data_IF_654797598765
#
_entry.id   IF_654797598765
#
_cell.length_a   1.000
_cell.length_b   1.000
_cell.length_c   1.000
_cell.angle_alpha   90.00
_cell.angle_beta   90.00
_cell.angle_gamma   90.00
#
_symmetry.space_group_name_H-M   'P 1'
#
loop_
_entity.id
_entity.type
_entity.pdbx_description
1 polymer ?
#
# COMPACT_ATOMS: atom_id res chain seq x y z
N UNK A 1 14.72 6.76 30.50
CA UNK A 1 14.14 7.41 29.53
C UNK A 1 13.87 6.43 28.49
N UNK A 2 13.20 5.56 28.35
CA UNK A 2 13.20 5.03 26.39
C UNK A 2 13.39 5.74 25.57
N UNK A 3 14.45 6.18 24.65
CA UNK A 3 13.81 6.52 22.74
C UNK A 3 12.99 5.72 22.22
N UNK A 4 11.85 6.64 21.88
CA UNK A 4 10.94 6.33 21.23
C UNK A 4 11.93 5.58 19.92
N UNK A 5 11.26 4.44 19.64
CA UNK A 5 11.47 3.38 18.56
C UNK A 5 10.80 4.89 17.27
N UNK A 6 11.56 5.01 16.41
CA UNK A 6 11.19 5.45 15.31
C UNK A 6 10.61 4.10 14.55
N UNK A 7 9.85 4.24 13.27
CA UNK A 7 9.71 3.62 12.59
C UNK A 7 9.61 4.26 11.39
N UNK A 8 9.60 3.53 9.96
CA UNK A 8 9.72 3.72 8.89
C UNK A 8 8.32 3.90 8.48
N UNK A 9 7.72 5.12 7.39
CA UNK A 9 6.44 5.34 7.85
C UNK A 9 6.25 4.11 6.43
N UNK A 10 6.97 3.81 5.34
CA UNK A 10 6.68 3.67 4.22
C UNK A 10 5.96 1.79 4.47
N UNK A 11 7.27 1.17 4.80
CA UNK A 11 7.07 0.04 5.49
C UNK A 11 5.46 -0.03 6.21
N UNK A 12 5.39 1.12 7.12
CA UNK A 12 3.99 0.85 7.95
C UNK A 12 3.07 0.93 6.58
N UNK A 13 3.27 1.98 5.76
CA UNK A 13 1.73 1.50 4.77
C UNK A 13 1.56 0.59 4.50
N UNK A 14 3.54 0.04 4.26
CA UNK A 14 2.68 -1.24 3.35
C UNK A 14 2.50 -2.44 4.10
N UNK A 15 2.71 -2.69 5.01
CA UNK A 15 1.87 -3.45 5.89
C UNK A 15 0.56 -3.42 6.60
N UNK A 16 -0.03 -2.03 6.25
CA UNK A 16 -0.90 -1.42 6.60
C UNK A 16 -2.07 -1.99 5.52
N UNK A 17 -1.40 -2.43 3.69
CA UNK A 17 -2.10 -2.29 2.72
C UNK A 17 -2.36 -3.86 3.03
N UNK A 18 -1.95 -5.02 3.58
CA UNK A 18 -2.08 -6.31 4.01
C UNK A 18 -3.33 -6.05 4.94
N UNK A 19 -3.17 -5.56 5.85
CA UNK A 19 -4.49 -5.86 6.96
C UNK A 19 -5.37 -5.77 6.33
N UNK A 20 -5.45 -4.26 5.46
CA UNK A 20 -6.96 -3.90 4.88
C UNK A 20 -6.95 -4.68 3.55
N UNK A 21 -6.11 -5.55 3.10
CA UNK A 21 -6.83 -6.32 1.90
C UNK A 21 -7.21 -7.36 2.59
N UNK A 22 -6.64 -8.29 3.68
CA UNK A 22 -7.53 -9.29 4.05
C UNK A 22 -8.52 -8.86 5.09
N UNK A 23 -9.01 -7.83 5.22
CA UNK A 23 -10.00 -7.25 6.32
C UNK A 23 -11.38 -6.28 5.57
N UNK A 24 -10.75 -5.69 4.77
CA UNK A 24 -11.48 -4.73 4.44
C UNK A 24 -11.32 -3.44 5.24
N UNK A 25 -12.04 -2.27 4.85
CA UNK A 25 -11.96 -0.97 5.58
C UNK A 25 -12.78 -1.32 6.82
N UNK A 26 -13.80 -1.45 7.16
CA UNK A 26 -14.75 -1.45 7.93
C UNK A 26 -13.59 -2.49 8.91
N UNK A 27 -13.71 -3.83 8.36
CA UNK A 27 -13.27 -5.00 9.36
C UNK A 27 -11.99 -4.73 10.04
N UNK A 28 -11.05 -3.75 9.50
CA UNK A 28 -9.59 -3.60 10.02
C UNK A 28 -9.68 -2.58 11.10
N UNK A 29 -9.95 -3.18 12.23
CA UNK A 29 -9.57 -2.73 13.76
C UNK A 29 -8.48 -1.72 13.54
N UNK A 30 -8.97 -1.22 14.90
CA UNK A 30 -7.40 -0.47 15.07
C UNK A 30 -6.42 -1.22 16.28
N UNK A 31 -7.13 -2.42 16.88
CA UNK A 31 -5.73 -3.41 17.23
C UNK A 31 -5.29 -4.28 15.98
N UNK A 32 -6.29 -4.30 14.79
CA UNK A 32 -5.31 -5.59 13.92
C UNK A 32 -4.27 -4.32 13.47
N UNK A 33 -4.65 -2.90 12.95
CA UNK A 33 -3.78 -2.00 12.38
C UNK A 33 -2.49 -1.71 13.04
N UNK A 34 -2.68 -1.57 14.26
CA UNK A 34 -1.16 -1.33 15.21
C UNK A 34 -0.59 -2.91 15.35
N UNK A 35 -1.20 -3.82 15.42
CA UNK A 35 -0.44 -4.96 15.44
C UNK A 35 0.53 -5.42 14.03
N UNK A 36 -0.39 -5.21 12.67
CA UNK A 36 -0.10 -5.42 11.59
C UNK A 36 0.90 -4.73 11.16
N UNK A 37 0.85 -3.42 11.44
CA UNK A 37 2.13 -2.62 11.04
C UNK A 37 3.32 -2.59 12.08
N UNK A 38 3.12 -3.16 13.40
CA UNK A 38 3.91 -3.18 14.46
C UNK A 38 3.91 -1.76 15.07
N UNK A 39 3.24 -0.92 15.41
CA UNK A 39 3.48 0.35 15.62
C UNK A 39 2.23 0.61 17.06
N UNK A 40 3.03 1.69 17.94
CA UNK A 40 2.52 2.07 19.00
C UNK A 40 0.96 3.32 18.42
N UNK A 41 -0.22 2.90 19.31
CA UNK A 41 -1.44 3.98 19.32
C UNK A 41 -0.62 5.51 18.27
N UNK A 42 0.35 5.87 19.96
CA UNK A 42 0.10 7.25 19.61
C UNK A 42 0.96 7.93 18.20
N UNK A 43 2.08 6.95 18.00
CA UNK A 43 2.62 6.87 16.66
C UNK A 43 1.85 6.72 15.17
N UNK A 44 0.66 5.92 15.50
CA UNK A 44 -0.16 6.06 14.43
C UNK A 44 -1.30 6.98 14.13
N UNK A 45 -1.44 7.86 15.24
CA UNK A 45 -2.37 9.24 15.02
C UNK A 45 -1.56 10.32 14.99
N UNK A 46 -0.55 10.40 15.14
CA UNK A 46 0.58 11.02 15.02
C UNK A 46 1.24 11.28 13.83
N UNK A 47 1.25 10.00 12.95
CA UNK A 47 1.73 9.73 12.02
C UNK A 47 0.88 9.88 10.66
N UNK A 48 -0.37 9.23 10.81
CA UNK A 48 -1.40 8.93 10.21
C UNK A 48 -2.64 9.55 9.92
N UNK A 49 -2.44 10.34 11.42
CA UNK A 49 -4.06 10.98 11.70
C UNK A 49 -4.87 9.37 12.23
N UNK A 50 -6.03 9.72 11.50
CA UNK A 50 -7.31 8.15 11.27
C UNK A 50 -7.31 7.66 10.66
N UNK A 51 -7.76 6.49 10.83
CA UNK A 51 -7.79 5.28 9.93
C UNK A 51 -8.33 5.87 8.52
N UNK A 52 -9.39 6.59 8.01
CA UNK A 52 -9.29 6.69 7.21
C UNK A 52 -8.11 7.66 6.23
N UNK A 53 -7.65 8.60 6.91
CA UNK A 53 -6.52 9.09 5.84
C UNK A 53 -5.18 7.85 5.77
N UNK A 54 -5.36 7.14 6.98
CA UNK A 54 -4.20 6.42 6.45
C UNK A 54 -4.70 5.22 5.13
N UNK A 55 -6.05 4.81 5.66
CA UNK A 55 -6.38 4.08 4.47
C UNK A 55 -6.34 4.91 2.76
N UNK A 56 -6.02 5.98 2.96
CA UNK A 56 -6.26 6.50 1.90
C UNK A 56 -4.90 6.97 1.20
N UNK A 57 -3.71 6.49 1.98
CA UNK A 57 -2.52 6.69 1.91
C UNK A 57 -2.28 4.89 1.54
N UNK A 58 -2.63 4.13 1.73
CA UNK A 58 -2.37 2.63 1.75
C UNK A 58 -3.18 2.52 0.08
N UNK A 59 -4.15 3.36 -0.47
CA UNK A 59 -4.47 2.99 -1.96
C UNK A 59 -3.42 3.96 -2.70
N UNK A 60 -3.11 4.84 -2.40
CA UNK A 60 -2.41 6.12 -2.62
C UNK A 60 -0.91 5.00 -3.18
N UNK A 61 -0.57 4.09 -2.38
CA UNK A 61 0.27 3.00 -2.21
C UNK A 61 0.37 1.97 -2.96
N UNK A 62 -0.67 1.74 -3.04
CA UNK A 62 -0.63 0.63 -4.00
C UNK A 62 -0.92 0.79 -5.21
N UNK A 63 -1.51 2.41 -5.60
CA UNK A 63 -2.07 2.65 -6.74
C UNK A 63 -0.11 2.97 -7.32
N UNK A 64 0.62 3.49 -6.98
CA UNK A 64 2.06 4.00 -7.63
C UNK A 64 2.75 2.69 -7.42
N UNK A 65 2.61 1.54 -6.54
CA UNK A 65 3.22 0.50 -6.89
C UNK A 65 2.86 -0.68 -7.92
N UNK A 66 1.55 -0.92 -7.82
CA UNK A 66 1.06 -2.14 -8.50
C UNK A 66 0.63 -1.77 -9.34
N UNK A 67 -0.03 -0.41 -9.74
CA UNK A 67 -1.44 -0.16 -10.80
C UNK A 67 -0.28 0.97 -11.77
N UNK A 68 0.08 2.08 -11.46
CA UNK A 68 0.81 2.67 -12.17
C UNK A 68 1.98 1.86 -13.58
N UNK A 69 2.93 1.49 -12.70
CA UNK A 69 3.25 0.35 -14.08
C UNK A 69 2.59 -0.43 -15.07
N UNK A 70 1.66 -1.11 -14.80
CA UNK A 70 0.61 -1.75 -15.13
C UNK A 70 0.37 -1.30 -16.23
N UNK A 71 -0.21 0.44 -16.05
CA UNK A 71 -1.03 1.57 -17.06
C UNK A 71 0.02 2.27 -18.31
N UNK A 72 1.10 2.07 -17.62
CA UNK A 72 2.42 3.08 -18.24
C UNK A 72 2.35 1.44 -19.43
N UNK A 73 2.71 0.14 -18.63
CA UNK A 73 2.99 -0.64 -19.78
C UNK A 73 2.07 -1.59 -21.21
N UNK A 74 0.41 -1.01 -20.57
CA UNK A 74 -0.94 -1.49 -21.17
C UNK A 74 -0.86 -0.28 -22.35
N UNK A 75 -0.77 1.18 -21.65
CA UNK A 75 -0.69 2.26 -22.94
C UNK A 75 0.43 3.08 -23.71
N UNK A 76 1.38 1.85 -23.50
CA UNK A 76 2.52 2.19 -24.06
C UNK A 76 2.58 2.51 -25.63
N UNK A 77 2.35 3.35 -26.55
CA UNK A 77 2.39 3.72 -28.04
C UNK A 77 3.33 3.27 -28.75
N UNK A 78 4.57 2.48 -28.31
CA UNK A 78 5.38 2.29 -28.92
C UNK A 78 5.29 1.15 -29.49
N UNK A 79 4.32 -0.05 -28.76
CA UNK A 79 3.69 -1.15 -29.14
C UNK A 79 2.49 -0.89 -29.26
N UNK A 80 2.10 -0.93 -30.90
CA UNK A 80 0.70 -1.17 -31.64
C UNK A 80 -0.01 -2.08 -31.19
N UNK A 81 0.28 -3.33 -30.55
CA UNK A 81 0.05 -4.80 -30.71
C UNK A 81 -0.35 -4.89 -29.47
N UNK A 82 -1.96 -4.89 -29.06
CA UNK A 82 -2.22 -5.07 -27.44
C UNK A 82 -2.22 -6.34 -26.66
N UNK A 83 -1.93 -7.24 -27.37
CA UNK A 83 -1.33 -9.14 -26.91
C UNK A 83 -0.45 -8.85 -26.46
N UNK A 84 1.16 -8.32 -27.14
CA UNK A 84 2.11 -8.21 -26.98
C UNK A 84 2.26 -6.80 -25.84
N UNK A 85 1.67 -6.35 -25.51
CA UNK A 85 1.42 -5.12 -24.27
C UNK A 85 0.87 -5.94 -23.03
N UNK A 86 -0.22 -6.58 -23.45
CA UNK A 86 -0.39 -7.82 -21.98
C UNK A 86 0.68 -8.70 -21.63
N UNK A 87 1.13 -9.23 -22.38
CA UNK A 87 1.68 -10.33 -22.72
C UNK A 87 3.11 -10.19 -21.42
N UNK A 88 4.06 -8.29 -21.97
CA UNK A 88 4.81 -8.15 -21.08
C UNK A 88 4.02 -7.64 -19.89
N UNK A 89 3.28 -7.15 -19.27
CA UNK A 89 2.72 -6.72 -18.77
C UNK A 89 2.68 -7.96 -17.29
N UNK A 90 2.36 -9.12 -18.15
CA UNK A 90 2.63 -10.56 -16.86
C UNK A 90 3.81 -11.15 -16.71
N UNK A 91 4.80 -10.61 -17.56
CA UNK A 91 6.17 -11.07 -17.57
C UNK A 91 6.94 -9.85 -16.79
N UNK A 92 6.36 -9.22 -16.38
CA UNK A 92 7.08 -8.49 -15.28
C UNK A 92 5.96 -8.66 -13.71
N UNK A 93 5.91 -9.68 -13.82
CA UNK A 93 4.50 -10.14 -12.24
C UNK A 93 5.38 -11.69 -11.91
N UNK A 94 6.06 -11.88 -12.87
CA UNK A 94 6.58 -13.42 -12.46
C UNK A 94 8.44 -13.47 -12.11
#
# INVERSE_FOLDING_TARGET
>A
MARPREFDIDDAIAKAVEVFWLRGYDGAALPDLLDGMGIARGSLYKAFGDKKQLYLRVLQRYDEVAVAGAVERLTDPSEPDGVKRIARLFDSVI
#
